data_IF_623082074775
#
_entry.id   IF_623082074775
#
_cell.length_a   1.000
_cell.length_b   1.000
_cell.length_c   1.000
_cell.angle_alpha   90.00
_cell.angle_beta   90.00
_cell.angle_gamma   90.00
#
_symmetry.space_group_name_H-M   'P 1'
#
loop_
_entity.id
_entity.type
_entity.pdbx_description
1 polymer ?
#
# COMPACT_ATOMS: atom_id res chain seq x y z
N UNK A 1 48.22 -8.54 -59.14
CA UNK A 1 49.35 -8.90 -58.11
C UNK A 1 49.43 -7.38 -57.62
N UNK A 2 49.34 -6.82 -56.53
CA UNK A 2 49.06 -8.09 -55.32
C UNK A 2 48.38 -7.12 -54.08
N UNK A 3 47.98 -7.95 -52.83
CA UNK A 3 46.86 -7.63 -51.84
C UNK A 3 47.62 -6.34 -51.09
N UNK A 4 46.41 -5.74 -50.57
CA UNK A 4 47.03 -5.05 -49.36
C UNK A 4 46.26 -6.02 -47.86
N UNK A 5 47.18 -5.49 -46.80
CA UNK A 5 46.86 -6.40 -45.86
C UNK A 5 45.29 -6.43 -44.84
N UNK A 6 45.09 -7.05 -44.27
CA UNK A 6 43.97 -6.62 -43.13
C UNK A 6 44.89 -7.02 -41.97
N UNK A 7 44.16 -6.22 -41.10
CA UNK A 7 44.38 -6.68 -39.87
C UNK A 7 43.55 -5.97 -38.37
N UNK A 8 42.68 -6.62 -37.82
CA UNK A 8 41.71 -6.58 -37.37
C UNK A 8 41.70 -6.10 -35.16
N UNK A 9 40.98 -5.36 -34.94
CA UNK A 9 40.84 -5.47 -33.67
C UNK A 9 41.87 -5.59 -32.50
N UNK A 10 41.10 -3.86 -31.45
CA UNK A 10 41.39 -4.16 -30.34
C UNK A 10 40.31 -2.77 -29.93
N UNK A 11 39.40 -3.67 -29.09
CA UNK A 11 38.36 -3.54 -28.04
C UNK A 11 38.94 -1.89 -27.49
N UNK A 12 37.13 -1.12 -27.79
CA UNK A 12 37.25 -0.61 -26.73
C UNK A 12 36.85 -0.55 -25.57
N UNK A 13 36.83 -0.36 -24.34
CA UNK A 13 36.47 -0.54 -23.10
C UNK A 13 34.95 -0.88 -22.81
N UNK A 14 33.95 -1.85 -23.29
CA UNK A 14 32.54 -2.15 -23.34
C UNK A 14 32.43 -1.12 -21.99
N UNK A 15 31.37 -0.29 -22.49
CA UNK A 15 30.63 0.29 -21.24
C UNK A 15 29.82 -0.77 -20.20
N UNK A 16 30.41 -0.88 -19.08
CA UNK A 16 29.11 -2.06 -17.89
C UNK A 16 28.64 -1.01 -17.71
N UNK A 17 27.31 -0.26 -18.32
CA UNK A 17 26.30 -0.29 -17.56
C UNK A 17 25.67 -0.87 -16.96
N UNK A 18 25.99 -1.27 -15.74
CA UNK A 18 25.76 -1.85 -14.45
C UNK A 18 25.20 -1.28 -13.60
N UNK A 19 23.58 -1.14 -13.77
CA UNK A 19 22.91 -1.21 -12.25
C UNK A 19 22.25 0.40 -11.72
N UNK A 20 22.41 1.36 -12.80
CA UNK A 20 22.23 3.46 -11.70
C UNK A 20 20.46 2.99 -11.64
N UNK A 21 19.76 1.56 -11.67
CA UNK A 21 17.91 1.74 -11.68
C UNK A 21 18.13 1.23 -10.27
N UNK A 22 18.42 1.04 -9.41
CA UNK A 22 18.14 0.39 -8.33
C UNK A 22 18.25 1.66 -7.32
N UNK A 23 19.56 2.50 -7.19
CA UNK A 23 19.79 3.40 -6.35
C UNK A 23 18.55 4.87 -6.70
N UNK A 24 17.95 4.84 -8.28
CA UNK A 24 17.02 6.01 -8.73
C UNK A 24 16.10 5.99 -8.32
N UNK A 25 15.29 4.74 -7.58
CA UNK A 25 14.34 4.58 -7.20
C UNK A 25 13.64 4.83 -5.56
N UNK A 26 14.98 5.31 -4.98
CA UNK A 26 14.58 5.74 -3.46
C UNK A 26 14.25 7.28 -3.00
N UNK A 27 14.66 7.74 -4.56
CA UNK A 27 14.19 9.53 -4.09
C UNK A 27 13.53 9.53 -5.60
N UNK A 28 12.62 8.99 -6.29
CA UNK A 28 11.78 9.19 -7.46
C UNK A 28 10.59 10.28 -6.39
N UNK A 29 10.67 11.43 -7.03
CA UNK A 29 9.36 12.06 -6.36
C UNK A 29 7.88 12.02 -7.54
N UNK A 30 6.96 11.04 -7.21
CA UNK A 30 5.43 10.94 -7.58
C UNK A 30 4.77 12.37 -7.78
N UNK A 31 4.11 12.55 -8.91
CA UNK A 31 3.10 13.84 -8.86
C UNK A 31 1.91 13.13 -8.31
N UNK A 32 1.17 14.25 -7.91
CA UNK A 32 -0.37 13.97 -7.63
C UNK A 32 -0.78 12.85 -8.51
N UNK A 33 -1.76 11.80 -7.98
CA UNK A 33 -2.80 11.06 -8.42
C UNK A 33 -3.87 9.99 -7.77
N UNK A 34 -4.61 9.84 -8.72
CA UNK A 34 -5.45 9.26 -8.14
C UNK A 34 -5.54 7.69 -8.53
N UNK A 35 -6.07 7.06 -7.36
CA UNK A 35 -5.74 5.74 -7.54
C UNK A 35 -7.27 4.89 -7.21
N UNK A 36 -7.18 3.73 -8.06
CA UNK A 36 -8.76 3.17 -8.11
C UNK A 36 -8.49 1.56 -7.46
N UNK A 37 -8.91 1.14 -6.46
CA UNK A 37 -8.91 -0.34 -5.78
C UNK A 37 -10.22 -1.06 -6.48
N UNK A 38 -9.73 -2.19 -7.34
CA UNK A 38 -10.40 -2.78 -8.28
C UNK A 38 -10.04 -4.30 -7.92
N UNK A 39 -10.73 -5.36 -7.11
CA UNK A 39 -10.56 -6.38 -6.87
C UNK A 39 -9.61 -6.35 -5.41
N UNK A 40 -8.17 -6.87 -6.37
CA UNK A 40 -6.77 -7.14 -6.01
C UNK A 40 -5.78 -6.55 -6.50
N UNK A 41 -6.21 -5.22 -7.94
CA UNK A 41 -5.43 -4.51 -8.47
C UNK A 41 -5.59 -3.18 -7.54
N UNK A 42 -5.01 -2.17 -8.14
CA UNK A 42 -4.79 -1.01 -7.76
C UNK A 42 -4.00 -0.03 -9.20
N UNK A 43 -5.07 0.68 -9.37
CA UNK A 43 -4.64 1.52 -10.72
C UNK A 43 -4.54 2.86 -10.74
N UNK A 44 -3.87 3.54 -11.45
CA UNK A 44 -4.08 4.95 -11.87
C UNK A 44 -5.24 5.51 -12.69
N UNK A 45 -5.77 6.64 -12.64
CA UNK A 45 -6.61 7.23 -13.31
C UNK A 45 -6.61 7.33 -14.72
N UNK A 46 -5.24 7.06 -15.42
CA UNK A 46 -5.04 7.30 -16.46
C UNK A 46 -5.77 5.97 -17.41
N UNK A 47 -6.23 6.58 -18.51
CA UNK A 47 -7.09 5.44 -19.38
C UNK A 47 -6.17 4.12 -19.46
N UNK A 48 -6.95 3.26 -19.83
CA UNK A 48 -5.79 1.88 -20.12
C UNK A 48 -4.37 1.90 -19.43
N UNK A 49 -3.97 2.58 -18.41
CA UNK A 49 -3.18 2.64 -17.92
C UNK A 49 -2.80 1.13 -17.05
N UNK A 50 -1.51 0.16 -17.29
CA UNK A 50 -1.52 -1.46 -16.40
C UNK A 50 -1.62 -0.68 -14.77
N UNK A 51 -1.81 -1.69 -14.37
CA UNK A 51 -1.90 -1.99 -12.55
C UNK A 51 -0.73 -0.97 -11.95
N UNK A 52 -0.50 -0.07 -11.10
CA UNK A 52 0.78 0.30 -10.53
C UNK A 52 0.78 -0.83 -8.87
N UNK A 53 -0.21 -1.36 -8.86
CA UNK A 53 0.01 -2.64 -7.23
C UNK A 53 -1.05 -3.39 -7.42
N UNK A 54 -0.39 -5.28 -6.91
CA UNK A 54 -1.25 -6.36 -6.92
C UNK A 54 -1.32 -6.25 -5.56
N UNK A 55 -1.89 -7.13 -4.68
CA UNK A 55 -2.66 -7.77 -3.28
C UNK A 55 -2.70 -9.08 -3.68
N UNK A 56 -2.33 -10.12 -2.91
CA UNK A 56 -2.39 -11.67 -3.15
C UNK A 56 -4.01 -11.71 -3.00
N UNK A 57 -4.54 -10.86 -2.00
CA UNK A 57 -5.71 -11.16 -2.25
C UNK A 57 -7.24 -9.91 -2.79
N UNK A 58 -8.17 -10.02 -2.91
CA UNK A 58 -9.13 -9.05 -2.92
C UNK A 58 -9.75 -8.50 -1.69
N UNK A 59 -9.51 -7.87 -1.42
CA UNK A 59 -9.69 -6.22 -0.50
C UNK A 59 -11.18 -6.29 -0.08
N UNK A 60 -11.97 -6.43 -0.64
CA UNK A 60 -13.51 -6.23 -0.28
C UNK A 60 -13.62 -7.97 0.14
N UNK A 61 -12.74 -9.01 0.06
CA UNK A 61 -12.98 -10.15 0.72
C UNK A 61 -12.80 -10.65 2.17
N UNK A 62 -11.74 -9.38 2.22
CA UNK A 62 -10.86 -9.73 3.78
C UNK A 62 -11.67 -9.74 4.66
N UNK A 63 -11.54 -10.39 5.78
CA UNK A 63 -12.20 -10.53 6.96
C UNK A 63 -11.31 -10.83 8.20
N UNK A 64 -12.08 -10.93 9.44
CA UNK A 64 -11.25 -11.42 10.82
C UNK A 64 -9.94 -12.60 10.76
N UNK A 65 -10.57 -13.61 10.02
CA UNK A 65 -9.94 -14.58 9.88
C UNK A 65 -8.45 -14.72 8.97
N UNK A 66 -8.53 -13.64 8.31
CA UNK A 66 -7.66 -13.42 7.43
C UNK A 66 -6.60 -13.13 8.12
N UNK A 67 -5.18 -13.46 7.88
CA UNK A 67 -3.78 -13.28 8.53
C UNK A 67 -2.59 -12.69 7.69
N UNK A 68 -2.30 -12.26 6.49
CA UNK A 68 -1.56 -12.13 5.68
C UNK A 68 -2.19 -11.41 4.30
N UNK A 69 -1.71 -10.48 3.71
CA UNK A 69 -1.58 -9.54 2.44
C UNK A 69 -0.53 -9.26 2.25
N UNK A 70 -0.08 -9.96 0.74
CA UNK A 70 1.12 -9.33 0.58
C UNK A 70 0.59 -8.11 -0.39
N UNK A 71 1.53 -7.08 -0.46
CA UNK A 71 1.58 -5.91 -1.40
C UNK A 71 2.96 -5.94 -2.54
N UNK A 72 2.50 -5.54 -3.87
CA UNK A 72 3.56 -5.77 -4.63
C UNK A 72 3.28 -4.41 -5.42
N UNK A 73 4.69 -3.86 -5.94
CA UNK A 73 4.22 -2.98 -6.79
C UNK A 73 4.55 -3.26 -8.65
N UNK A 74 4.10 -3.05 -9.01
CA UNK A 74 3.96 -3.49 -10.38
C UNK A 74 5.23 -2.40 -11.48
N UNK A 75 6.46 -2.72 -11.83
CA UNK A 75 7.27 -1.96 -12.36
C UNK A 75 7.03 -2.29 -13.56
N UNK A 76 6.58 -1.40 -14.32
CA UNK A 76 7.07 -1.97 -15.82
C UNK A 76 7.55 -0.90 -16.41
N UNK A 77 8.22 -1.87 -17.67
CA UNK A 77 9.50 -1.36 -18.31
C UNK A 77 9.43 -1.82 -20.28
N UNK A 78 9.59 -0.91 -21.19
CA UNK A 78 9.17 -1.29 -22.42
C UNK A 78 10.99 -1.61 -22.73
N UNK A 79 11.09 -2.86 -23.42
CA UNK A 79 12.21 -3.34 -23.73
C UNK A 79 11.47 -3.44 -24.91
N UNK A 80 12.82 -2.60 -25.84
CA UNK A 80 13.11 -2.75 -27.25
C UNK A 80 14.01 -3.99 -27.71
N UNK A 81 13.95 -4.99 -28.43
CA UNK A 81 14.51 -6.25 -28.51
C UNK A 81 13.46 -6.46 -30.26
N UNK A 82 14.36 -6.60 -31.19
CA UNK A 82 14.19 -6.89 -32.70
C UNK A 82 13.18 -6.48 -33.35
N UNK A 83 12.65 -4.63 -32.45
CA UNK A 83 12.07 -3.64 -33.57
C UNK A 83 10.42 -3.66 -32.72
N UNK A 84 10.39 -4.39 -32.05
CA UNK A 84 8.94 -4.55 -31.69
C UNK A 84 9.46 -4.08 -30.07
N UNK A 85 8.37 -3.12 -29.42
CA UNK A 85 8.41 -2.43 -28.13
C UNK A 85 7.33 -3.57 -27.51
N UNK A 86 8.50 -4.28 -26.38
CA UNK A 86 7.75 -5.22 -25.55
C UNK A 86 7.52 -4.72 -24.13
N UNK A 87 6.50 -4.85 -23.17
CA UNK A 87 6.45 -4.46 -21.93
C UNK A 87 6.63 -5.64 -21.05
N UNK A 88 7.56 -5.54 -20.32
CA UNK A 88 7.66 -6.65 -19.25
C UNK A 88 7.55 -5.77 -17.63
N UNK A 89 6.55 -6.83 -17.12
CA UNK A 89 6.14 -6.44 -15.71
C UNK A 89 7.33 -7.47 -14.60
N UNK A 90 7.86 -6.29 -13.34
CA UNK A 90 8.67 -6.87 -12.77
C UNK A 90 7.62 -6.71 -11.49
N UNK A 91 7.02 -7.39 -10.56
CA UNK A 91 6.51 -7.20 -9.37
C UNK A 91 7.92 -6.81 -8.63
N UNK A 92 7.45 -6.11 -7.32
CA UNK A 92 8.50 -5.70 -6.09
C UNK A 92 7.47 -5.34 -5.03
N UNK A 93 7.59 -6.85 -4.27
CA UNK A 93 7.40 -7.06 -2.94
C UNK A 93 7.76 -6.22 -1.64
N UNK A 94 6.37 -4.89 -0.97
CA UNK A 94 6.55 -3.92 -0.84
C UNK A 94 6.96 -4.40 1.01
N UNK A 95 5.43 -4.86 1.04
CA UNK A 95 4.65 -5.20 2.82
C UNK A 95 4.28 -6.38 2.81
N UNK A 96 3.96 -7.26 4.13
CA UNK A 96 3.24 -7.57 4.52
C UNK A 96 2.37 -7.03 5.12
N UNK A 97 1.09 -7.03 5.08
CA UNK A 97 0.11 -6.68 5.98
C UNK A 97 -0.35 -7.95 6.08
N UNK A 98 -0.25 -7.86 7.87
CA UNK A 98 -0.83 -8.62 8.49
C UNK A 98 -1.50 -8.26 9.54
N UNK A 99 -2.60 -9.10 10.22
CA UNK A 99 -3.67 -9.25 11.01
C UNK A 99 -3.11 -10.42 12.22
N UNK A 100 -2.59 -9.93 13.00
CA UNK A 100 -1.70 -10.89 14.43
C UNK A 100 -2.76 -11.37 14.85
N UNK A 101 -2.94 -12.46 15.60
CA UNK A 101 -3.67 -13.18 16.98
C UNK A 101 -3.67 -12.24 17.75
N UNK A 102 -4.45 -12.40 18.58
CA UNK A 102 -4.53 -11.81 20.04
C UNK A 102 -3.41 -11.45 20.83
N UNK A 103 -2.64 -12.34 20.74
CA UNK A 103 -1.39 -12.51 21.70
C UNK A 103 -0.55 -11.71 21.27
N UNK A 104 -0.41 -11.07 19.87
CA UNK A 104 1.21 -9.95 19.54
C UNK A 104 0.99 -8.79 19.78
N UNK A 105 -0.28 -8.10 20.40
CA UNK A 105 -0.47 -6.78 20.91
C UNK A 105 -1.50 -6.40 21.03
N UNK A 106 -1.85 -6.10 22.26
CA UNK A 106 -3.20 -5.42 22.36
C UNK A 106 -3.46 -4.02 21.80
N UNK A 107 -2.73 -3.42 21.92
CA UNK A 107 -2.51 -1.91 20.87
C UNK A 107 -2.83 -1.97 19.43
N UNK A 108 -2.00 -2.94 19.01
CA UNK A 108 -1.68 -2.74 17.15
C UNK A 108 -2.13 -3.83 16.60
N UNK A 109 -3.34 -3.62 16.27
CA UNK A 109 -4.08 -4.97 15.70
C UNK A 109 -3.58 -6.05 14.54
N UNK A 110 -3.65 -4.19 13.67
CA UNK A 110 -2.90 -4.31 11.82
C UNK A 110 -1.89 -3.58 11.64
N UNK A 111 -1.09 -4.44 11.00
CA UNK A 111 0.95 -4.25 10.93
C UNK A 111 1.02 -4.20 9.08
N UNK A 112 1.91 -3.38 8.82
CA UNK A 112 2.62 -3.51 7.51
C UNK A 112 3.98 -4.28 7.66
N UNK A 113 4.46 -5.42 7.63
CA UNK A 113 5.86 -5.18 8.00
C UNK A 113 6.48 -5.45 7.18
N UNK A 114 7.46 -4.44 6.50
CA UNK A 114 8.52 -4.01 5.25
C UNK A 114 9.29 -5.39 5.11
N UNK A 115 9.35 -5.95 3.86
CA UNK A 115 10.10 -6.67 2.86
C UNK A 115 10.98 -6.29 2.31
N UNK A 116 10.85 -5.18 1.57
CA UNK A 116 12.10 -4.01 0.74
C UNK A 116 12.64 -3.34 1.34
N UNK A 117 14.12 -3.52 1.35
CA UNK A 117 14.88 -2.67 1.98
C UNK A 117 14.74 -0.72 1.28
N UNK A 118 13.40 -0.79 0.24
CA UNK A 118 13.19 0.59 -0.64
C UNK A 118 11.77 0.61 0.18
N UNK A 119 11.48 -0.13 1.02
CA UNK A 119 10.06 0.38 1.62
C UNK A 119 10.39 1.28 3.04
N UNK A 120 9.79 2.28 3.39
CA UNK A 120 9.69 3.57 4.15
C UNK A 120 10.18 2.93 5.41
N UNK A 121 9.19 1.92 6.20
CA UNK A 121 9.52 1.34 7.35
C UNK A 121 8.57 0.65 7.75
N UNK A 122 8.62 -0.56 8.89
CA UNK A 122 7.37 -0.99 8.87
C UNK A 122 6.43 -0.01 9.63
N UNK A 123 4.87 -0.38 9.88
CA UNK A 123 4.39 0.73 10.72
C UNK A 123 2.67 -0.44 10.92
N UNK A 124 2.08 0.30 12.01
CA UNK A 124 0.91 -0.42 12.34
C UNK A 124 -0.01 0.53 12.34
N UNK A 125 -1.34 0.22 12.48
CA UNK A 125 -2.72 1.43 12.28
C UNK A 125 -3.14 1.13 13.96
N UNK A 126 -3.63 1.77 14.20
CA UNK A 126 -4.79 2.28 15.28
C UNK A 126 -6.06 2.89 15.34
N UNK A 127 -6.50 2.55 16.02
CA UNK A 127 -8.36 3.40 16.16
C UNK A 127 -8.01 4.35 17.32
N UNK A 128 -8.69 5.86 16.66
CA UNK A 128 -8.51 6.85 17.63
C UNK A 128 -9.56 7.52 17.52
N UNK A 129 -10.64 7.64 18.80
CA UNK A 129 -11.31 9.02 19.15
C UNK A 129 -10.86 10.53 18.32
N UNK A 130 -11.28 11.61 17.67
CA UNK A 130 -10.41 12.73 17.69
C UNK A 130 -11.29 13.71 18.84
N UNK A 131 -12.65 13.61 19.32
CA UNK A 131 -12.70 13.99 20.38
C UNK A 131 -13.49 13.38 21.43
N UNK A 132 -13.67 14.05 22.63
CA UNK A 132 -13.81 12.66 23.78
C UNK A 132 -15.74 12.89 23.22
N UNK A 133 -16.64 13.08 22.08
CA UNK A 133 -18.13 13.46 22.26
C UNK A 133 -18.23 12.83 20.79
N UNK A 134 -16.82 12.85 19.86
CA UNK A 134 -17.13 12.80 18.49
C UNK A 134 -17.82 10.68 18.29
N UNK A 135 -18.88 10.80 17.83
CA UNK A 135 -19.57 9.42 16.80
C UNK A 135 -18.69 8.47 16.12
N UNK A 136 -17.51 9.56 15.32
CA UNK A 136 -16.43 8.94 14.69
C UNK A 136 -15.22 8.99 14.89
N UNK A 137 -14.87 7.48 14.12
CA UNK A 137 -13.39 6.86 14.67
C UNK A 137 -12.11 7.85 13.44
N UNK A 138 -11.52 8.34 14.02
CA UNK A 138 -10.12 8.21 13.48
C UNK A 138 -8.74 7.09 13.65
N UNK A 139 -8.07 6.88 12.24
CA UNK A 139 -7.08 6.32 12.26
C UNK A 139 -5.77 6.88 12.00
N UNK A 140 -4.90 6.18 13.37
CA UNK A 140 -3.40 6.88 13.06
C UNK A 140 -2.33 5.45 12.77
N UNK A 141 -1.44 5.82 12.09
CA UNK A 141 -0.39 4.90 11.18
C UNK A 141 0.89 5.76 12.26
N UNK A 142 1.26 4.51 12.99
CA UNK A 142 2.57 4.69 13.64
C UNK A 142 3.36 3.92 13.26
N UNK A 143 4.83 4.52 12.69
CA UNK A 143 6.08 3.74 12.73
C UNK A 143 6.42 2.61 13.55
N UNK A 144 6.79 1.43 13.78
CA UNK A 144 7.07 0.12 14.24
C UNK A 144 7.97 -0.26 14.75
N UNK A 145 8.80 -0.59 15.65
CA UNK A 145 9.60 -1.53 15.59
C UNK A 145 9.27 -3.13 16.60
N UNK A 146 10.19 -4.00 16.07
CA UNK A 146 10.08 -5.17 16.72
C UNK A 146 10.70 -4.96 18.07
N UNK A 147 9.51 -4.95 19.73
CA UNK A 147 10.68 -5.30 20.89
C UNK A 147 11.05 -6.70 21.02
N UNK A 148 11.48 -6.59 22.33
CA UNK A 148 11.08 -7.91 23.19
C UNK A 148 9.44 -8.79 23.10
N UNK A 149 10.13 -10.00 22.89
CA UNK A 149 8.84 -10.82 23.02
C UNK A 149 7.58 -10.79 21.75
N UNK A 150 8.19 -10.22 20.83
CA UNK A 150 7.43 -10.33 19.68
C UNK A 150 6.53 -8.77 19.66
N UNK A 151 6.43 -8.05 20.71
CA UNK A 151 5.69 -7.02 21.09
C UNK A 151 6.06 -5.69 20.04
N UNK A 152 5.00 -5.10 19.17
CA UNK A 152 5.71 -3.98 18.64
C UNK A 152 5.56 -2.63 19.27
N UNK A 153 6.82 -1.92 19.28
CA UNK A 153 6.80 -0.89 20.07
C UNK A 153 6.31 0.24 18.91
N UNK A 154 5.48 1.09 18.93
CA UNK A 154 4.86 2.58 18.43
C UNK A 154 6.01 3.37 18.56
N UNK A 155 6.14 4.11 17.61
CA UNK A 155 6.57 4.94 17.62
C UNK A 155 6.34 6.81 16.45
N UNK A 156 6.55 7.45 16.00
CA UNK A 156 6.23 8.51 15.26
C UNK A 156 5.10 8.00 14.45
N UNK A 157 3.52 9.24 14.42
CA UNK A 157 3.02 9.23 13.62
C UNK A 157 3.98 9.47 12.26
N UNK A 158 3.38 7.83 10.77
CA UNK A 158 3.67 8.02 10.23
C UNK A 158 2.17 8.77 9.14
N UNK A 159 0.87 8.75 9.40
CA UNK A 159 0.15 9.03 8.71
C UNK A 159 -1.26 9.57 10.16
N UNK A 160 -1.94 9.81 10.00
CA UNK A 160 -3.43 10.19 10.14
C UNK A 160 -4.51 10.50 9.15
N UNK A 161 -5.52 9.28 9.76
CA UNK A 161 -6.43 9.26 8.87
C UNK A 161 -7.74 9.60 9.20
N UNK A 162 -8.54 10.90 9.03
CA UNK A 162 -10.15 11.33 9.65
C UNK A 162 -10.99 11.04 8.77
N UNK A 163 -12.32 10.86 9.18
CA UNK A 163 -13.73 11.08 8.86
C UNK A 163 -13.35 12.54 8.19
N UNK A 164 -13.75 12.59 7.03
CA UNK A 164 -14.31 13.98 6.64
C UNK A 164 -15.73 14.30 7.41
N UNK A 165 -15.76 15.86 6.96
CA UNK A 165 -16.98 16.39 7.17
C UNK A 165 -17.93 16.90 6.67
N UNK A 166 -17.69 15.84 5.18
CA UNK A 166 -18.95 16.05 3.64
C UNK A 166 -19.52 15.02 3.20
N UNK A 167 -19.79 14.77 2.51
CA UNK A 167 -20.73 13.59 1.92
C UNK A 167 -19.90 12.74 0.65
N UNK A 168 -18.90 13.81 -0.16
CA UNK A 168 -18.17 13.01 -1.13
C UNK A 168 -16.85 12.47 -0.95
N UNK A 169 -16.03 12.89 0.47
CA UNK A 169 -15.13 12.26 1.51
C UNK A 169 -14.87 12.02 2.02
N UNK A 170 -14.51 10.46 2.02
CA UNK A 170 -14.93 9.31 3.71
C UNK A 170 -13.86 9.62 4.53
N UNK A 171 -12.49 9.90 4.01
CA UNK A 171 -11.21 9.81 4.92
C UNK A 171 -10.77 10.79 4.35
N UNK A 172 -9.79 11.65 5.32
CA UNK A 172 -8.77 12.63 4.60
C UNK A 172 -7.27 12.05 5.41
N UNK A 173 -6.73 11.75 4.71
CA UNK A 173 -5.04 11.53 5.22
C UNK A 173 -4.37 12.71 5.50
N UNK A 174 -3.58 12.78 6.47
CA UNK A 174 -2.79 13.59 6.55
C UNK A 174 -1.37 13.17 6.97
N UNK A 175 -0.06 13.57 6.72
CA UNK A 175 1.35 13.50 6.87
C UNK A 175 1.37 13.34 8.59
N UNK A 176 2.69 13.63 8.76
CA UNK A 176 3.44 13.69 10.07
C UNK A 176 3.50 15.00 10.79
N UNK A 177 3.10 15.83 9.83
CA UNK A 177 3.05 17.51 10.06
C UNK A 177 1.77 17.83 10.05
N UNK A 178 0.44 17.10 9.61
CA UNK A 178 -0.46 17.49 10.00
C UNK A 178 -1.29 18.09 8.57
N UNK A 179 -0.07 17.85 7.72
CA UNK A 179 -0.63 18.06 6.77
C UNK A 179 -1.71 17.62 5.05
N UNK A 180 -2.17 17.90 4.65
CA UNK A 180 -3.31 16.93 3.65
C UNK A 180 -2.54 16.45 2.83
N UNK A 181 -2.37 15.53 2.42
CA UNK A 181 -1.75 14.26 1.88
C UNK A 181 -2.55 13.57 0.33
N UNK A 182 -3.89 13.09 0.89
CA UNK A 182 -4.93 12.53 0.18
C UNK A 182 -5.87 12.81 0.64
N UNK A 183 -7.11 12.11 -0.17
CA UNK A 183 -8.33 12.01 0.10
C UNK A 183 -9.11 10.79 -0.34
N UNK A 184 -9.83 9.86 0.69
CA UNK A 184 -10.75 8.65 0.51
C UNK A 184 -11.67 8.84 -0.49
N UNK A 185 -12.86 8.33 -1.43
CA UNK A 185 -13.84 8.28 -1.35
C UNK A 185 -14.20 7.15 -1.56
N UNK A 186 -15.57 6.98 -1.31
CA UNK A 186 -16.17 5.11 -1.88
C UNK A 186 -17.70 5.58 -2.50
N UNK A 187 -17.78 5.10 -3.51
CA UNK A 187 -18.76 5.36 -4.21
C UNK A 187 -19.71 4.13 -4.11
N UNK A 188 -19.54 2.89 -3.83
CA UNK A 188 -20.26 1.88 -3.47
C UNK A 188 -19.63 0.81 -4.47
N UNK A 189 -19.32 1.36 -5.52
CA UNK A 189 -18.58 0.02 -6.65
C UNK A 189 -17.25 0.46 -6.79
N UNK A 190 -16.99 1.67 -6.30
CA UNK A 190 -15.10 1.84 -6.49
C UNK A 190 -14.70 2.26 -4.79
N UNK A 191 -13.51 1.92 -3.93
CA UNK A 191 -13.28 3.18 -3.43
C UNK A 191 -11.62 3.74 -4.34
N UNK A 192 -11.91 4.88 -4.00
CA UNK A 192 -10.11 5.85 -4.84
C UNK A 192 -9.69 6.46 -3.50
N UNK A 193 -8.39 6.59 -3.81
CA UNK A 193 -7.83 7.65 -3.49
C UNK A 193 -7.19 8.51 -4.14
N UNK A 194 -7.54 9.42 -4.02
CA UNK A 194 -6.45 11.24 -4.34
C UNK A 194 -5.72 11.47 -3.80
N UNK A 195 -4.25 11.04 -4.33
CA UNK A 195 -2.85 11.65 -3.57
C UNK A 195 -3.09 13.18 -4.27
N UNK A 196 -3.27 13.87 -3.26
CA UNK A 196 -3.34 15.69 -3.77
C UNK A 196 -1.59 16.03 -3.55
N UNK A 197 -0.67 15.07 -3.26
CA UNK A 197 1.05 15.96 -2.56
C UNK A 197 1.61 15.03 -3.43
N UNK A 198 2.97 15.88 -4.04
CA UNK A 198 4.30 14.98 -4.85
C UNK A 198 5.03 14.37 -3.55
N UNK A 199 4.78 12.77 -3.97
CA UNK A 199 5.52 12.19 -2.51
C UNK A 199 6.57 11.20 -2.77
N UNK A 200 7.45 11.16 -2.07
CA UNK A 200 8.23 9.97 -2.06
C UNK A 200 7.39 9.27 -3.11
N UNK A 201 8.50 8.01 -3.65
CA UNK A 201 8.05 6.18 -4.12
C UNK A 201 7.53 6.00 -3.11
N UNK A 202 8.83 5.88 -2.05
CA UNK A 202 8.50 5.04 -0.58
C UNK A 202 7.53 5.34 0.50
N UNK A 203 7.35 7.05 0.06
CA UNK A 203 6.19 7.36 1.21
C UNK A 203 4.89 6.76 0.69
N UNK A 204 4.19 7.24 -0.46
CA UNK A 204 3.38 6.75 -1.75
C UNK A 204 3.16 5.90 -1.50
N UNK A 205 3.89 4.33 -1.25
CA UNK A 205 3.74 2.99 -1.06
C UNK A 205 3.22 2.65 0.15
N UNK A 206 4.06 3.58 1.16
CA UNK A 206 3.59 3.27 2.37
C UNK A 206 1.63 3.66 3.14
N UNK A 207 1.82 4.85 2.48
CA UNK A 207 0.11 5.34 2.46
C UNK A 207 -0.46 4.33 1.81
N UNK A 208 -0.63 3.87 0.00
CA UNK A 208 -1.46 3.21 -0.69
C UNK A 208 -1.57 2.01 0.54
N UNK A 209 -0.35 1.25 1.24
CA UNK A 209 -0.57 0.23 1.83
C UNK A 209 -1.32 0.46 3.17
N UNK A 210 -1.03 1.38 3.97
CA UNK A 210 -2.08 2.31 4.67
C UNK A 210 -3.08 1.54 4.85
N UNK A 211 -3.70 2.58 3.04
CA UNK A 211 -4.78 2.74 3.07
C UNK A 211 -5.64 1.45 3.02
N UNK A 212 -5.04 0.17 2.44
CA UNK A 212 -5.86 -1.08 2.56
C UNK A 212 -5.71 -1.68 3.59
N UNK A 213 -4.61 -1.15 4.14
CA UNK A 213 -4.61 -1.83 5.90
C UNK A 213 -5.76 -1.28 6.47
N UNK A 214 -5.93 -0.14 6.11
CA UNK A 214 -7.07 0.65 6.85
C UNK A 214 -8.82 0.21 6.53
N UNK A 215 -8.83 -0.35 5.28
CA UNK A 215 -9.76 -1.07 4.23
C UNK A 215 -10.30 -2.20 4.82
N UNK A 216 -9.35 -3.32 5.07
CA UNK A 216 -8.79 -4.34 5.69
C UNK A 216 -9.59 -4.46 7.42
N UNK A 217 -9.00 -3.63 7.74
CA UNK A 217 -9.49 -3.47 9.42
C UNK A 217 -10.93 -3.30 9.72
N UNK A 218 -11.33 -2.15 8.50
CA UNK A 218 -12.96 -2.43 8.73
C UNK A 218 -14.13 -3.05 8.04
N UNK A 219 -13.38 -3.61 7.41
CA UNK A 219 -13.95 -5.11 6.76
C UNK A 219 -14.63 -6.39 7.60
N UNK A 220 -12.92 -6.14 8.43
CA UNK A 220 -12.84 -7.11 9.33
C UNK A 220 -14.05 -7.03 10.66
N UNK A 221 -14.20 -5.42 11.07
CA UNK A 221 -14.64 -5.04 11.77
C UNK A 221 -16.85 -4.96 11.50
N UNK A 222 -16.27 -5.17 10.57
CA UNK A 222 -18.21 -4.85 9.67
C UNK A 222 -18.58 -6.14 9.99
N UNK A 223 -18.00 -7.40 9.37
CA UNK A 223 -17.94 -8.90 9.71
C UNK A 223 -18.21 -9.30 11.04
N UNK A 224 -17.72 -8.53 11.87
CA UNK A 224 -17.35 -9.28 12.95
C UNK A 224 -19.08 -8.60 13.87
N UNK A 225 -19.66 -7.17 13.39
CA UNK A 225 -20.88 -7.28 14.00
C UNK A 225 -21.85 -7.39 13.31
N UNK A 226 -21.92 -8.21 11.86
CA UNK A 226 -22.84 -8.71 11.24
C UNK A 226 -23.06 -10.59 12.10
N UNK A 227 -21.93 -11.02 11.77
CA UNK A 227 -22.06 -12.32 13.21
C UNK A 227 -23.05 -12.26 13.96
N UNK A 228 -22.15 -11.22 15.12
CA UNK A 228 -23.10 -11.19 16.40
C UNK A 228 -24.39 -10.92 16.32
N UNK A 229 -24.72 -10.29 15.23
CA UNK A 229 -26.42 -9.39 15.16
C UNK A 229 -27.35 -11.26 14.63
N UNK A 230 -26.23 -12.04 13.80
CA UNK A 230 -27.24 -12.67 13.29
C UNK A 230 -27.05 -14.19 14.65
N UNK A 231 -26.08 -14.45 15.47
CA UNK A 231 -25.94 -15.22 16.58
C UNK A 231 -27.16 -14.71 17.60
N UNK A 232 -27.03 -13.76 17.75
CA UNK A 232 -28.30 -12.79 18.89
C UNK A 232 -29.64 -13.59 18.32
N UNK A 233 -30.05 -13.16 16.72
CA UNK A 233 -31.08 -13.34 16.31
C UNK A 233 -31.71 -14.66 16.14
N UNK A 234 -30.61 -15.73 15.88
CA UNK A 234 -30.63 -17.06 16.38
C UNK A 234 -31.40 -17.61 17.38
N UNK A 235 -30.66 -16.96 18.74
CA UNK A 235 -30.98 -17.24 19.90
C UNK A 235 -32.68 -16.61 20.55
N UNK A 236 -32.74 -15.54 19.27
CA UNK A 236 -34.26 -14.99 20.12
C UNK A 236 -35.16 -15.56 19.44
N UNK A 237 -35.07 -16.25 17.92
CA UNK A 237 -36.00 -17.03 17.41
C UNK A 237 -35.91 -18.69 17.75
N UNK A 238 -34.85 -19.26 18.67
CA UNK A 238 -34.79 -20.66 18.90
C UNK A 238 -34.90 -20.87 20.32
N UNK A 239 -35.67 -20.95 21.32
CA UNK A 239 -35.61 -20.96 22.44
C UNK A 239 -35.54 -22.42 22.70
#
# INVERSE_FOLDING_TARGET
MDQLPSYSDSRGPSACQLSDNAARDKSQLLPPAMLYLAGRFIHSSKPQAPPLYELSHSVGFLGDTDRLVRIERLQHSVRHHSGAPHVSTRPRHLYNLEHPTMFASLTVQFVADKTSRQSLCSFGIVRFRPTRLSSSTGHRVHRIARGPDRQFICRDILFTAMPAKGDAVTIEWFDSCNLLIARETDSGELRSLFVSAELEASTRDALVSAWVLRIWMEQASNRSKWDKRIDEAKRIVMP
#
